data_IF_187518089116
#
_entry.id   IF_187518089116
#
_cell.length_a   1.000
_cell.length_b   1.000
_cell.length_c   1.000
_cell.angle_alpha   90.00
_cell.angle_beta   90.00
_cell.angle_gamma   90.00
#
_symmetry.space_group_name_H-M   'P 1'
#
loop_
_entity.id
_entity.type
_entity.pdbx_description
1 polymer ?
#
# COMPACT_ATOMS: atom_id res chain seq x y z
N UNK A 1 5.74 -11.16 13.15
CA UNK A 1 5.94 -10.54 11.94
C UNK A 1 7.06 -9.51 11.85
N UNK A 2 7.99 -9.54 11.09
CA UNK A 2 8.95 -8.98 11.47
C UNK A 2 8.27 -7.49 10.76
N UNK A 3 9.68 -6.42 11.34
CA UNK A 3 9.12 -5.09 10.88
C UNK A 3 9.17 -4.78 9.25
N UNK A 4 10.18 -5.47 8.83
CA UNK A 4 10.67 -5.28 7.50
C UNK A 4 8.87 -5.94 6.51
N UNK A 5 8.09 -6.97 6.99
CA UNK A 5 7.11 -7.32 6.43
C UNK A 5 6.27 -6.03 6.46
N UNK A 6 6.00 -5.79 7.56
CA UNK A 6 5.00 -4.43 7.54
C UNK A 6 5.35 -3.28 7.14
N UNK A 7 6.55 -2.87 6.74
CA UNK A 7 6.72 -1.71 5.98
C UNK A 7 6.47 -2.21 4.49
N UNK A 8 6.70 -3.35 4.52
CA UNK A 8 6.52 -3.81 2.70
C UNK A 8 4.51 -3.73 2.05
N UNK A 9 4.28 -4.07 3.74
CA UNK A 9 2.54 -4.15 2.98
C UNK A 9 1.73 -2.26 3.27
N UNK A 10 2.18 -2.19 4.49
CA UNK A 10 1.33 -0.79 4.78
C UNK A 10 2.21 0.62 4.72
N UNK A 11 3.53 0.72 4.38
CA UNK A 11 4.28 1.93 4.59
C UNK A 11 4.76 2.34 2.79
N UNK A 12 4.36 3.41 2.47
CA UNK A 12 4.79 3.98 1.21
C UNK A 12 6.16 4.25 1.22
N UNK A 13 7.00 3.21 0.69
CA UNK A 13 8.84 3.54 0.79
C UNK A 13 9.22 4.98 0.04
N UNK A 14 10.28 5.69 0.33
CA UNK A 14 10.83 6.42 -0.62
C UNK A 14 10.99 5.71 -2.23
N UNK A 15 10.56 6.38 -2.79
CA UNK A 15 10.41 6.44 -4.31
C UNK A 15 10.65 7.18 -5.48
N UNK A 16 11.28 7.35 -6.66
CA UNK A 16 11.91 8.11 -7.47
C UNK A 16 10.37 9.49 -8.15
N UNK A 17 9.26 8.23 -7.92
CA UNK A 17 7.65 8.38 -8.56
C UNK A 17 6.91 8.73 -7.53
N UNK A 18 7.11 9.00 -6.39
CA UNK A 18 6.02 8.88 -5.36
C UNK A 18 6.30 9.91 -3.77
N UNK A 19 7.48 9.85 -3.66
CA UNK A 19 7.82 10.15 -2.15
C UNK A 19 8.05 11.67 -1.78
N UNK A 20 8.27 12.64 -2.88
CA UNK A 20 9.01 14.15 -2.54
C UNK A 20 7.42 14.73 -1.80
N UNK A 21 6.47 14.63 -2.43
CA UNK A 21 4.93 15.06 -2.34
C UNK A 21 4.03 14.54 -1.55
N UNK A 22 4.71 12.91 -1.20
CA UNK A 22 3.41 12.37 -0.47
C UNK A 22 3.33 12.70 1.24
N UNK A 23 2.82 13.11 1.57
CA UNK A 23 2.03 13.32 3.09
C UNK A 23 1.48 12.25 3.68
N UNK A 24 1.46 11.36 3.06
CA UNK A 24 0.97 9.84 3.82
C UNK A 24 2.00 8.69 3.73
N UNK A 25 2.28 8.35 4.81
CA UNK A 25 3.82 7.55 4.83
C UNK A 25 2.90 6.06 5.11
N UNK A 26 1.56 6.03 5.31
CA UNK A 26 0.55 4.73 5.54
C UNK A 26 0.13 4.84 4.09
N UNK A 27 -0.12 3.24 3.77
CA UNK A 27 -1.19 2.90 2.30
C UNK A 27 -1.93 1.94 2.83
N UNK A 28 -3.62 1.68 2.42
CA UNK A 28 -4.09 0.97 2.49
C UNK A 28 -4.43 0.19 1.42
N UNK A 29 -3.67 -0.65 1.05
CA UNK A 29 -3.91 -1.25 -0.41
C UNK A 29 -3.60 -2.98 -0.61
N UNK A 30 -4.84 -3.48 -0.07
CA UNK A 30 -4.76 -4.88 -0.07
C UNK A 30 -4.60 -6.02 -0.97
N UNK A 31 -4.39 -5.23 -2.35
CA UNK A 31 -3.41 -5.97 -3.70
C UNK A 31 -2.78 -5.46 -3.83
N UNK A 32 -1.55 -6.22 -4.67
CA UNK A 32 -0.06 -5.72 -5.72
C UNK A 32 -0.90 -5.86 -6.88
N UNK A 33 -0.72 -5.00 -7.64
CA UNK A 33 -1.19 -4.93 -9.23
C UNK A 33 -3.17 -4.71 -9.01
N UNK A 34 -3.48 -4.73 -10.51
CA UNK A 34 -4.19 -4.67 -10.77
C UNK A 34 -5.34 -4.79 -11.67
N UNK A 35 -6.58 -5.23 -12.05
CA UNK A 35 -7.09 -5.85 -13.12
C UNK A 35 -7.66 -4.98 -14.10
N UNK A 36 -7.83 -3.96 -14.24
CA UNK A 36 -8.40 -3.15 -14.92
C UNK A 36 -7.79 -2.31 -16.31
N UNK A 37 -6.59 -3.13 -16.60
CA UNK A 37 -5.81 -3.00 -17.69
C UNK A 37 -5.43 -1.75 -18.30
N UNK A 38 -6.18 -0.77 -17.82
CA UNK A 38 -5.92 0.87 -18.35
C UNK A 38 -4.34 1.12 -19.09
N UNK A 39 -4.82 1.48 -20.39
CA UNK A 39 -3.68 1.84 -21.08
C UNK A 39 -2.51 2.50 -20.92
N UNK A 40 -2.99 3.80 -19.83
CA UNK A 40 -2.37 4.84 -19.51
C UNK A 40 -1.27 4.23 -17.86
N UNK A 41 -1.68 3.10 -17.37
CA UNK A 41 -1.54 2.73 -15.99
C UNK A 41 0.36 3.13 -16.01
N UNK A 42 0.79 4.00 -15.16
CA UNK A 42 2.16 4.30 -14.87
C UNK A 42 2.76 2.82 -14.14
N UNK A 43 2.19 1.92 -13.43
CA UNK A 43 2.40 1.05 -12.91
C UNK A 43 3.09 0.12 -13.57
N UNK A 44 2.92 0.00 -14.58
CA UNK A 44 3.00 -1.08 -16.18
C UNK A 44 4.95 -0.49 -16.04
N UNK A 45 5.36 0.64 -16.03
CA UNK A 45 6.57 1.30 -16.52
C UNK A 45 7.79 0.41 -15.10
N UNK A 46 7.02 0.21 -14.33
CA UNK A 46 7.86 0.21 -12.86
C UNK A 46 8.58 -1.02 -12.61
N UNK A 47 9.63 -1.28 -12.18
CA UNK A 47 10.53 -2.56 -12.10
C UNK A 47 10.17 -3.77 -11.97
N UNK A 48 8.92 -3.53 -11.05
CA UNK A 48 8.47 -5.30 -10.42
C UNK A 48 6.69 -5.19 -10.54
N UNK A 49 6.54 -5.01 -11.65
CA UNK A 49 4.95 -5.19 -11.72
C UNK A 49 4.31 -6.13 -12.12
N UNK A 50 3.43 -6.66 -10.94
CA UNK A 50 3.30 -7.99 -10.97
C UNK A 50 2.78 -8.67 -12.79
N UNK A 51 1.90 -7.89 -13.34
CA UNK A 51 1.52 -8.33 -14.43
C UNK A 51 -0.50 -8.81 -14.15
N UNK A 52 -0.08 -8.69 -12.90
CA UNK A 52 -2.10 -8.96 -12.74
C UNK A 52 -2.22 -8.63 -11.76
N UNK A 53 -3.46 -8.31 -10.57
CA UNK A 53 -4.20 -8.53 -9.54
C UNK A 53 -3.76 -9.75 -8.71
N UNK A 54 -3.20 -9.63 -7.31
CA UNK A 54 -3.03 -10.93 -6.46
C UNK A 54 -2.87 -10.15 -4.71
N UNK A 55 -3.41 -10.80 -3.95
CA UNK A 55 -3.93 -10.43 -2.52
C UNK A 55 -2.86 -10.36 -1.56
N UNK A 56 -2.59 -9.56 -0.91
CA UNK A 56 -1.33 -9.16 -0.28
C UNK A 56 -1.71 -10.45 1.32
N UNK A 57 -1.55 -11.51 0.83
CA UNK A 57 -1.23 -12.30 2.29
C UNK A 57 -1.18 -11.93 3.83
N UNK A 58 -1.60 -11.89 4.53
CA UNK A 58 -1.66 -11.40 6.19
C UNK A 58 -2.17 -10.16 6.00
N UNK A 59 -2.64 -9.48 5.07
CA UNK A 59 -2.85 -7.85 5.25
C UNK A 59 -3.97 -7.33 6.53
N UNK A 60 -4.66 -8.23 6.63
CA UNK A 60 -5.48 -7.72 8.01
C UNK A 60 -4.83 -8.07 9.14
N UNK A 61 -4.09 -8.91 9.03
CA UNK A 61 -3.66 -9.24 10.64
C UNK A 61 -2.25 -7.90 10.31
N UNK A 62 -1.64 -7.67 9.42
CA UNK A 62 -1.19 -6.34 9.23
C UNK A 62 -1.32 -5.14 9.96
N UNK A 63 -2.44 -5.06 9.69
CA UNK A 63 -3.02 -3.59 9.34
C UNK A 63 -3.82 -3.56 11.16
N UNK A 64 -4.46 -4.43 11.42
CA UNK A 64 -4.72 -4.38 12.63
C UNK A 64 -3.62 -4.58 13.63
N UNK A 65 -2.37 -4.75 13.66
CA UNK A 65 -1.33 -4.56 13.97
C UNK A 65 -0.77 -3.07 14.34
N UNK A 66 -0.86 -2.42 13.05
CA UNK A 66 -0.60 -1.20 12.79
C UNK A 66 -1.53 -0.16 13.68
N UNK A 67 -2.86 -0.39 13.46
CA UNK A 67 -4.16 0.05 14.59
C UNK A 67 -3.89 0.02 15.87
N UNK A 68 -3.72 -1.20 16.28
CA UNK A 68 -3.24 -1.14 17.89
C UNK A 68 -2.12 -0.61 17.88
N UNK A 69 -0.82 -0.85 17.18
CA UNK A 69 -0.04 0.53 17.56
C UNK A 69 -0.10 1.86 17.41
N UNK A 70 -1.03 2.42 16.65
CA UNK A 70 -1.39 3.83 16.29
C UNK A 70 -2.10 4.01 17.82
N UNK A 71 -3.28 3.30 18.66
CA UNK A 71 -3.91 3.63 19.49
C UNK A 71 -3.20 4.36 20.64
N UNK A 72 -1.83 3.67 20.71
CA UNK A 72 -1.08 4.04 21.81
C UNK A 72 0.01 5.26 21.41
N UNK A 73 -0.18 5.69 20.28
CA UNK A 73 0.28 7.31 20.21
C UNK A 73 -0.55 8.09 20.01
N UNK A 74 0.30 9.50 20.58
CA UNK A 74 -0.07 10.57 20.72
C UNK A 74 -0.73 11.37 19.12
N UNK A 75 -0.37 10.65 18.04
CA UNK A 75 -0.73 11.22 16.85
C UNK A 75 -1.80 11.26 15.93
N UNK A 76 -2.00 12.58 15.98
CA UNK A 76 -3.52 12.97 15.66
C UNK A 76 -3.46 12.07 14.17
N UNK A 77 -5.05 11.26 14.03
CA UNK A 77 -4.87 10.11 13.20
C UNK A 77 -4.68 9.98 11.48
N UNK A 78 -3.31 9.26 11.66
CA UNK A 78 -2.45 9.62 10.50
C UNK A 78 -3.33 8.66 9.08
N UNK A 79 -3.60 9.93 8.27
CA UNK A 79 -4.38 9.17 6.89
C UNK A 79 -3.53 7.67 6.22
N UNK A 80 -4.71 7.21 5.78
CA UNK A 80 -4.06 6.15 5.48
C UNK A 80 -4.75 6.41 3.62
N UNK A 81 -3.29 6.35 2.71
CA UNK A 81 -3.53 6.56 1.70
C UNK A 81 -3.78 4.87 0.74
N UNK A 82 -5.04 5.36 -0.25
CA UNK A 82 -5.58 4.12 -0.92
C UNK A 82 -5.17 4.45 -2.29
N UNK A 83 -5.14 3.06 -2.83
CA UNK A 83 -5.17 3.99 -4.96
C UNK A 83 -3.39 4.18 -4.68
N UNK A 84 -2.44 3.58 -4.08
CA UNK A 84 -1.09 4.23 -4.52
C UNK A 84 -0.69 3.64 -5.58
N UNK A 85 -0.62 2.22 -5.96
CA UNK A 85 -0.07 1.75 -6.98
C UNK A 85 -0.87 0.16 -7.30
N UNK A 86 -2.05 0.15 -6.92
CA UNK A 86 -3.54 -0.35 -7.12
C UNK A 86 -4.39 -0.19 -7.11
N UNK A 87 -5.62 -0.62 -7.33
CA UNK A 87 -7.05 0.30 -6.78
C UNK A 87 -7.51 -1.10 -5.72
N UNK A 88 -7.95 -0.73 -4.13
CA UNK A 88 -7.99 -1.06 -2.99
C UNK A 88 -9.58 -2.16 -3.49
N UNK A 89 -9.89 -1.74 -4.37
CA UNK A 89 -11.45 -1.46 -3.97
C UNK A 89 -11.90 -2.45 -5.79
N UNK A 90 -10.67 -3.00 -6.37
CA UNK A 90 -11.03 -3.80 -7.49
C UNK A 90 -11.95 -5.15 -7.50
N UNK A 91 -13.21 -5.15 -8.37
CA UNK A 91 -14.02 -6.50 -8.18
C UNK A 91 -13.27 -7.58 -8.26
N UNK A 92 -12.45 -8.07 -7.11
CA UNK A 92 -11.46 -9.55 -7.25
C UNK A 92 -12.58 -10.19 -6.01
#
# INVERSE_FOLDING_TARGET
MRLSELAERLVVSASCAMSLYCYSVLRLDPYVGCGHGCIYCFTKLLPRYPGGPSPLWGFPRALNRVLAALKETPVASMPFRMSALTDPLQPL
#
